data_IF_196268613598
#
_entry.id   IF_196268613598
#
_cell.length_a   1.000
_cell.length_b   1.000
_cell.length_c   1.000
_cell.angle_alpha   90.00
_cell.angle_beta   90.00
_cell.angle_gamma   90.00
#
_symmetry.space_group_name_H-M   'P 1'
#
loop_
_entity.id
_entity.type
_entity.pdbx_description
1 polymer ?
#
# COMPACT_ATOMS: atom_id res chain seq x y z
N UNK A 1 -4.37 -18.81 10.45
CA UNK A 1 -3.77 -17.51 9.53
C UNK A 1 -1.78 -17.93 9.14
N UNK A 2 -1.47 -17.67 8.87
CA UNK A 2 -0.17 -17.78 8.55
C UNK A 2 0.45 -16.50 8.59
N UNK A 3 2.24 -16.70 9.68
CA UNK A 3 2.93 -15.46 9.42
C UNK A 3 2.87 -15.25 8.15
N UNK A 4 3.18 -13.46 7.66
CA UNK A 4 3.83 -12.91 6.76
C UNK A 4 5.09 -12.89 6.82
N UNK A 5 5.55 -12.53 7.80
CA UNK A 5 7.36 -12.16 8.28
C UNK A 5 8.10 -13.25 7.37
N UNK A 6 7.83 -14.53 7.33
CA UNK A 6 8.62 -15.46 5.91
C UNK A 6 8.81 -15.08 4.54
N UNK A 7 7.74 -14.10 4.21
CA UNK A 7 8.24 -13.28 2.90
C UNK A 7 9.05 -11.86 3.13
N UNK A 8 9.25 -11.53 4.37
CA UNK A 8 10.51 -10.49 4.50
C UNK A 8 11.58 -10.58 3.97
N UNK A 9 12.28 -11.46 3.61
CA UNK A 9 13.35 -11.58 2.90
C UNK A 9 13.36 -11.36 1.39
N UNK A 10 12.22 -11.59 0.98
CA UNK A 10 11.93 -11.57 -0.41
C UNK A 10 11.63 -9.91 -1.06
N UNK A 11 11.87 -9.44 -0.23
CA UNK A 11 11.75 -7.66 -0.32
C UNK A 11 13.02 -6.95 -0.37
N UNK A 12 13.55 -6.19 -0.74
CA UNK A 12 14.59 -5.27 -0.86
C UNK A 12 14.05 -4.16 -0.18
N UNK A 13 15.05 -3.15 0.57
CA UNK A 13 14.05 -2.05 1.37
C UNK A 13 12.70 -2.02 2.35
N UNK A 14 12.27 -3.05 2.71
CA UNK A 14 11.62 -3.31 3.66
C UNK A 14 11.32 -2.22 4.96
N UNK A 15 12.56 -2.04 5.53
CA UNK A 15 12.57 -1.36 6.05
C UNK A 15 13.06 0.43 5.75
N UNK A 16 12.99 1.09 4.62
CA UNK A 16 13.44 2.46 3.92
C UNK A 16 12.12 3.11 4.05
N UNK A 17 12.07 4.23 4.41
CA UNK A 17 11.40 5.21 4.92
C UNK A 17 11.32 5.73 3.06
N UNK A 18 10.46 7.37 3.01
CA UNK A 18 10.16 7.94 1.86
C UNK A 18 11.30 8.62 2.04
N UNK A 19 11.80 9.15 2.69
CA UNK A 19 12.96 9.81 2.96
C UNK A 19 14.28 9.81 2.87
N UNK A 20 14.45 8.14 2.92
CA UNK A 20 15.63 7.20 2.59
C UNK A 20 15.62 7.25 0.97
N UNK A 21 14.92 7.41 0.18
CA UNK A 21 15.57 8.08 -1.07
C UNK A 21 16.10 8.99 -1.83
N UNK A 22 16.53 9.97 -0.74
CA UNK A 22 18.07 10.77 -0.83
C UNK A 22 19.07 9.74 -1.39
N UNK A 23 19.10 8.91 -1.01
CA UNK A 23 20.56 7.98 -1.01
C UNK A 23 19.95 6.67 -1.23
N UNK A 24 19.16 5.56 -0.98
CA UNK A 24 18.64 4.52 -1.44
C UNK A 24 17.73 4.43 -3.10
N UNK A 25 17.94 3.58 -3.82
CA UNK A 25 17.33 3.17 -4.81
C UNK A 25 15.84 3.88 -4.50
N UNK A 26 14.88 4.23 -5.43
CA UNK A 26 13.94 4.86 -5.94
C UNK A 26 12.87 3.34 -5.84
N UNK A 27 13.45 2.42 -6.74
CA UNK A 27 12.55 1.42 -7.32
C UNK A 27 13.79 0.55 -6.99
N UNK A 28 13.59 -1.10 -6.33
CA UNK A 28 14.31 -2.09 -6.39
C UNK A 28 13.25 -3.45 -6.49
N UNK A 29 13.74 -4.42 -7.35
CA UNK A 29 13.46 -5.24 -8.11
C UNK A 29 14.00 -6.87 -7.57
N UNK A 30 13.66 -7.34 -6.82
CA UNK A 30 14.29 -8.89 -6.57
C UNK A 30 13.93 -9.47 -7.36
N UNK A 31 14.13 -11.11 -7.78
CA UNK A 31 13.99 -11.89 -8.60
C UNK A 31 14.61 -13.53 -7.70
N UNK A 32 13.34 -13.97 -7.05
CA UNK A 32 13.97 -15.28 -6.08
C UNK A 32 13.36 -16.63 -6.91
N UNK A 33 14.57 -17.15 -7.34
CA UNK A 33 13.72 -18.72 -7.61
C UNK A 33 13.47 -19.95 -6.56
N UNK A 34 12.63 -20.09 -6.61
CA UNK A 34 12.19 -21.38 -5.48
C UNK A 34 12.06 -22.95 -6.34
N UNK A 35 11.90 -23.98 -5.60
CA UNK A 35 11.86 -25.23 -5.82
C UNK A 35 10.86 -25.29 -7.06
N UNK A 36 9.84 -24.42 -7.16
CA UNK A 36 8.43 -24.82 -7.65
C UNK A 36 8.70 -23.60 -8.42
N UNK A 37 8.95 -22.27 -8.26
CA UNK A 37 8.23 -21.49 -9.08
C UNK A 37 9.58 -20.28 -9.04
N UNK A 38 8.83 -19.05 -9.06
CA UNK A 38 9.83 -17.83 -9.05
C UNK A 38 9.07 -16.70 -8.35
N UNK A 39 9.39 -16.15 -7.58
CA UNK A 39 8.75 -14.71 -6.46
C UNK A 39 9.60 -13.69 -7.61
N UNK A 40 9.05 -12.60 -7.52
CA UNK A 40 9.11 -11.25 -8.00
C UNK A 40 8.68 -9.79 -7.29
N UNK A 41 9.56 -9.93 -6.08
CA UNK A 41 9.36 -8.90 -5.21
C UNK A 41 9.82 -7.24 -5.44
N UNK A 42 9.24 -6.44 -4.30
CA UNK A 42 10.01 -5.23 -5.31
C UNK A 42 9.58 -4.50 -3.79
N UNK A 43 10.50 -2.95 -4.00
CA UNK A 43 9.87 -2.16 -3.24
C UNK A 43 10.12 -0.55 -4.24
N UNK A 44 9.23 0.22 -3.84
CA UNK A 44 8.83 1.41 -4.32
C UNK A 44 9.00 2.69 -3.65
N UNK A 45 9.29 3.96 -3.47
CA UNK A 45 9.58 5.15 -2.42
C UNK A 45 7.87 5.61 -3.32
N UNK A 46 7.44 5.83 -1.85
CA UNK A 46 5.99 6.26 -2.19
C UNK A 46 6.14 8.01 -2.86
N UNK A 47 7.37 8.53 -2.51
CA UNK A 47 7.44 10.14 -3.47
C UNK A 47 6.94 10.04 -4.83
N UNK A 48 7.26 9.22 -5.30
CA UNK A 48 7.36 8.61 -6.91
C UNK A 48 6.57 8.11 -7.71
N UNK A 49 5.76 7.35 -7.18
CA UNK A 49 4.36 6.62 -7.46
C UNK A 49 3.41 6.43 -5.81
N UNK A 50 2.89 5.68 -6.91
CA UNK A 50 1.19 5.43 -5.59
C UNK A 50 0.69 4.23 -6.26
N UNK A 51 -0.16 3.74 -5.67
CA UNK A 51 -0.35 2.00 -6.39
C UNK A 51 -1.05 2.29 -7.85
N UNK A 52 -1.51 3.21 -8.30
CA UNK A 52 -2.29 3.22 -9.75
C UNK A 52 -0.86 3.19 -10.94
N UNK A 53 0.01 3.89 -10.31
CA UNK A 53 1.11 4.06 -10.94
C UNK A 53 2.26 2.79 -11.23
N UNK A 54 2.44 1.97 -10.05
CA UNK A 54 2.93 0.99 -9.74
C UNK A 54 2.31 -0.25 -10.96
N UNK A 55 0.98 -0.22 -10.88
CA UNK A 55 0.53 -1.24 -11.47
C UNK A 55 0.71 -1.05 -13.29
N UNK A 56 0.94 0.46 -13.67
CA UNK A 56 0.81 0.61 -14.67
C UNK A 56 2.67 0.89 -15.09
N UNK A 57 3.59 0.82 -14.18
CA UNK A 57 4.37 -0.01 -14.30
C UNK A 57 5.26 -1.00 -14.34
N UNK A 58 4.18 -2.01 -14.08
CA UNK A 58 4.17 -3.58 -14.22
C UNK A 58 3.42 -4.27 -15.42
N UNK A 59 2.36 -3.00 -15.71
CA UNK A 59 1.78 -3.59 -16.93
C UNK A 59 2.98 -3.56 -18.13
N UNK A 60 3.50 -1.97 -18.25
CA UNK A 60 4.26 -1.42 -19.40
C UNK A 60 5.72 -2.39 -19.47
N UNK A 61 5.71 -2.80 -17.85
CA UNK A 61 7.43 -3.89 -18.03
C UNK A 61 7.28 -5.48 -18.84
N UNK A 62 6.07 -5.76 -18.55
CA UNK A 62 5.33 -6.46 -18.95
C UNK A 62 5.43 -6.71 -20.43
N UNK A 63 4.89 -5.47 -20.82
CA UNK A 63 4.83 -5.61 -22.25
C UNK A 63 5.88 -5.60 -23.35
N UNK A 64 6.66 -4.51 -22.20
CA UNK A 64 7.97 -4.60 -22.89
C UNK A 64 9.19 -5.84 -23.09
N UNK A 65 8.82 -6.90 -22.01
CA UNK A 65 9.43 -8.19 -22.68
C UNK A 65 8.15 -8.86 -23.57
N UNK A 66 6.91 -8.96 -23.57
CA UNK A 66 6.43 -9.63 -25.00
C UNK A 66 6.74 -8.66 -26.21
N UNK A 67 6.96 -7.44 -26.26
CA UNK A 67 6.65 -6.73 -27.98
C UNK A 67 8.35 -6.28 -28.45
N UNK A 68 9.01 -7.36 -28.73
CA UNK A 68 10.43 -6.99 -29.22
C UNK A 68 10.37 -5.60 -30.19
N UNK A 69 9.24 -5.02 -30.61
CA UNK A 69 9.47 -3.95 -31.93
C UNK A 69 8.84 -3.05 -31.77
N UNK A 70 8.23 -2.43 -31.25
CA UNK A 70 7.73 -0.73 -30.75
C UNK A 70 7.87 -0.42 -29.65
N UNK A 71 8.77 0.72 -30.35
CA UNK A 71 8.75 1.78 -29.24
C UNK A 71 7.46 1.83 -28.42
N UNK A 72 7.12 1.49 -27.67
CA UNK A 72 6.45 2.11 -26.39
C UNK A 72 6.97 3.76 -25.79
N UNK A 73 5.89 4.61 -27.08
CA UNK A 73 6.12 6.09 -26.54
C UNK A 73 6.04 6.37 -25.10
N UNK A 74 7.20 6.15 -24.77
CA UNK A 74 7.54 6.71 -22.92
C UNK A 74 6.48 8.04 -22.86
N UNK A 75 6.02 7.61 -22.26
CA UNK A 75 5.12 8.74 -21.98
C UNK A 75 6.02 10.33 -21.03
N UNK A 76 6.21 10.45 -21.54
CA UNK A 76 7.16 11.77 -21.21
C UNK A 76 6.08 12.65 -20.18
N UNK A 77 5.93 12.00 -18.40
CA UNK A 77 5.37 12.94 -18.10
C UNK A 77 6.40 13.93 -17.62
N UNK A 78 5.62 15.06 -17.85
CA UNK A 78 5.76 16.05 -17.79
C UNK A 78 4.87 16.69 -16.17
N UNK A 79 5.45 16.48 -15.24
CA UNK A 79 4.44 17.26 -13.97
C UNK A 79 4.15 18.55 -14.05
N UNK A 80 3.69 18.98 -14.87
CA UNK A 80 3.25 20.41 -14.95
C UNK A 80 2.56 20.54 -12.97
N UNK A 81 2.93 21.76 -12.90
CA UNK A 81 2.29 22.16 -11.68
C UNK A 81 1.12 22.11 -11.94
N UNK A 82 0.32 22.06 -10.83
CA UNK A 82 -1.53 21.90 -11.07
C UNK A 82 -1.72 23.48 -10.28
N UNK A 83 -2.10 23.72 -12.20
CA UNK A 83 -2.42 25.35 -12.54
C UNK A 83 -3.13 26.42 -10.91
N UNK A 84 -3.44 25.35 -9.97
CA UNK A 84 -4.60 26.47 -9.22
C UNK A 84 -3.86 25.88 -7.83
N UNK A 85 -2.78 25.78 -7.65
CA UNK A 85 -1.84 25.29 -6.42
C UNK A 85 -1.68 26.91 -5.54
N UNK A 86 -2.82 26.31 -4.11
CA UNK A 86 -2.87 27.07 -2.94
C UNK A 86 -1.60 27.32 -2.80
N UNK A 87 -1.60 28.97 -2.19
CA UNK A 87 0.00 29.27 -1.85
C UNK A 87 1.43 28.24 -1.51
N UNK A 88 2.18 28.29 -1.28
CA UNK A 88 3.23 27.50 -1.01
C UNK A 88 3.80 27.63 0.40
N UNK A 89 2.75 26.81 1.38
CA UNK A 89 2.37 26.86 2.66
C UNK A 89 3.98 26.22 3.35
N UNK A 90 4.82 27.13 3.98
CA UNK A 90 5.94 26.74 4.62
C UNK A 90 5.65 26.49 6.01
N UNK A 91 6.05 24.93 5.72
CA UNK A 91 5.72 23.98 7.31
C UNK A 91 6.77 24.74 7.75
N UNK A 92 6.39 24.89 9.66
CA UNK A 92 7.44 25.48 10.31
C UNK A 92 8.61 24.50 10.62
N UNK A 93 9.33 23.89 9.60
CA UNK A 93 10.56 22.53 9.78
C UNK A 93 11.73 23.51 9.42
N UNK A 94 12.94 23.07 9.86
CA UNK A 94 14.34 23.83 9.68
C UNK A 94 15.15 23.00 9.01
N UNK A 95 14.82 21.26 9.69
CA UNK A 95 15.45 20.08 9.93
C UNK A 95 14.74 18.82 9.68
N UNK A 96 15.43 17.77 8.64
CA UNK A 96 14.37 16.32 8.82
C UNK A 96 14.28 16.22 9.68
N UNK A 97 14.27 16.08 10.77
CA UNK A 97 14.50 15.33 12.26
C UNK A 97 13.23 15.76 12.96
N UNK A 98 12.84 17.00 12.47
CA UNK A 98 11.58 17.62 12.92
C UNK A 98 10.50 17.25 12.49
N UNK A 99 10.32 16.45 11.34
CA UNK A 99 8.84 15.64 10.60
C UNK A 99 9.49 14.32 10.37
N UNK A 100 10.76 13.66 10.84
CA UNK A 100 10.90 12.46 10.42
C UNK A 100 11.02 11.18 11.48
N UNK A 101 9.83 10.82 11.81
CA UNK A 101 10.00 9.82 13.00
C UNK A 101 9.86 8.43 12.41
N UNK A 102 11.30 7.51 12.42
CA UNK A 102 11.89 6.33 12.48
C UNK A 102 11.19 5.50 13.26
N UNK A 103 10.29 4.28 13.42
CA UNK A 103 9.17 3.84 14.66
C UNK A 103 9.88 2.82 14.82
N UNK A 104 10.93 2.94 15.78
CA UNK A 104 11.88 2.08 16.07
C UNK A 104 10.80 0.73 16.97
N UNK A 105 10.59 -0.45 16.19
CA UNK A 105 9.93 -0.90 16.83
C UNK A 105 10.96 -1.63 18.68
N UNK A 106 10.30 -1.46 18.99
CA UNK A 106 10.95 -1.99 20.68
C UNK A 106 10.39 -2.95 20.86
N UNK A 107 11.44 -3.78 21.49
CA UNK A 107 11.23 -5.52 21.60
C UNK A 107 10.41 -6.10 22.13
N UNK A 108 9.35 -5.31 22.94
CA UNK A 108 7.97 -5.29 23.49
C UNK A 108 6.81 -5.32 22.59
N UNK A 109 6.78 -5.19 21.60
CA UNK A 109 5.29 -4.49 20.80
C UNK A 109 5.76 -6.06 19.37
N UNK A 110 5.02 -7.12 19.78
CA UNK A 110 5.09 -8.44 18.48
C UNK A 110 4.14 -7.67 17.74
N UNK A 111 4.03 -7.48 16.62
CA UNK A 111 3.36 -6.45 15.53
C UNK A 111 3.09 -8.31 14.66
N UNK A 112 2.32 -9.30 14.48
CA UNK A 112 1.72 -10.08 13.54
C UNK A 112 1.06 -9.49 12.48
N UNK A 113 1.71 -9.97 11.60
CA UNK A 113 0.95 -9.80 9.90
C UNK A 113 0.59 -10.92 9.64
N UNK A 114 -0.77 -10.99 8.82
CA UNK A 114 -1.41 -12.24 8.91
C UNK A 114 -2.12 -11.90 7.33
N UNK A 115 -2.59 -12.92 6.68
CA UNK A 115 -3.50 -12.74 5.46
C UNK A 115 -5.10 -13.40 6.12
N UNK A 116 -5.82 -12.92 5.50
CA UNK A 116 -7.10 -12.75 5.78
C UNK A 116 -7.91 -12.93 4.58
N UNK A 117 -8.38 -14.34 4.03
CA UNK A 117 -8.86 -14.68 3.18
C UNK A 117 -10.56 -14.48 3.10
N UNK A 118 -10.97 -13.53 2.31
CA UNK A 118 -12.46 -13.64 2.25
C UNK A 118 -12.95 -14.09 0.66
N UNK A 119 -13.89 -14.79 0.80
CA UNK A 119 -14.30 -15.60 -0.55
C UNK A 119 -15.36 -14.50 -1.34
N UNK A 120 -15.23 -14.91 -2.44
CA UNK A 120 -16.31 -13.60 -3.80
C UNK A 120 -18.04 -13.35 -3.12
N UNK A 121 -18.18 -15.31 -2.74
CA UNK A 121 -19.45 -15.29 -2.38
C UNK A 121 -19.46 -14.38 -0.59
N UNK A 122 -18.69 -14.30 0.13
CA UNK A 122 -18.56 -13.45 1.18
C UNK A 122 -18.44 -12.06 1.36
N UNK A 123 -18.23 -11.85 0.14
CA UNK A 123 -18.34 -10.15 0.14
C UNK A 123 -19.26 -9.59 -0.54
N UNK A 124 -19.91 -10.76 -1.55
CA UNK A 124 -21.16 -10.36 -2.22
C UNK A 124 -22.47 -9.89 -1.32
N UNK A 125 -22.43 -11.40 0.05
CA UNK A 125 -23.22 -10.93 1.04
C UNK A 125 -22.90 -9.62 2.25
N UNK A 126 -21.91 -9.39 1.94
CA UNK A 126 -20.91 -8.35 2.80
C UNK A 126 -21.64 -7.26 2.51
N UNK A 127 -21.44 -7.17 0.90
CA UNK A 127 -22.23 -6.22 0.34
C UNK A 127 -23.72 -5.95 0.13
N UNK A 128 -24.29 -6.84 -0.10
CA UNK A 128 -26.11 -6.85 -0.22
C UNK A 128 -26.40 -6.73 1.46
N UNK A 129 -26.01 -7.20 2.41
CA UNK A 129 -26.23 -6.47 3.89
C UNK A 129 -26.10 -5.62 4.16
N UNK A 130 -25.02 -4.84 4.07
CA UNK A 130 -24.16 -3.31 4.35
C UNK A 130 -25.20 -2.64 3.00
N UNK A 131 -25.99 -3.00 2.30
CA UNK A 131 -26.98 -1.87 1.00
C UNK A 131 -28.28 -2.09 1.93
N UNK A 132 -28.63 -3.51 2.47
CA UNK A 132 -29.87 -3.55 2.77
C UNK A 132 -30.37 -2.55 4.08
N UNK A 133 -28.84 -2.41 5.28
CA UNK A 133 -29.25 -1.77 6.52
C UNK A 133 -29.07 -0.43 6.20
N UNK A 134 -28.22 -0.25 5.29
CA UNK A 134 -28.18 1.32 5.02
C UNK A 134 -29.21 1.67 4.01
N UNK A 135 -30.21 1.12 3.68
CA UNK A 135 -31.68 1.62 2.57
C UNK A 135 -30.69 2.19 1.39
N UNK A 136 -29.88 1.63 1.00
CA UNK A 136 -29.19 2.12 -0.43
C UNK A 136 -28.54 1.33 -1.06
N UNK A 137 -28.55 1.68 -2.80
CA UNK A 137 -27.53 0.71 -3.33
C UNK A 137 -26.53 1.21 -3.57
N UNK A 138 -25.43 1.94 -3.15
CA UNK A 138 -24.61 2.78 -3.38
C UNK A 138 -23.38 1.84 -2.97
N UNK A 139 -23.39 1.26 -1.90
CA UNK A 139 -22.18 0.64 -0.75
C UNK A 139 -21.35 -0.34 -1.88
N UNK A 140 -19.96 0.20 -2.23
CA UNK A 140 -19.30 -0.59 -3.03
C UNK A 140 -18.75 -2.38 -1.98
N UNK A 141 -18.12 -2.94 -2.42
CA UNK A 141 -17.57 -4.24 -1.86
C UNK A 141 -16.54 -3.37 -0.75
N UNK A 142 -16.30 -2.55 -1.63
CA UNK A 142 -14.54 -1.99 -0.78
C UNK A 142 -14.87 -1.30 0.47
N UNK A 143 -16.05 -0.20 0.84
CA UNK A 143 -16.49 0.53 1.62
C UNK A 143 -16.92 -0.76 2.73
N UNK A 144 -18.02 -2.16 2.04
CA UNK A 144 -17.89 -3.00 3.04
C UNK A 144 -17.69 -4.07 3.83
N UNK A 145 -16.49 -4.37 2.96
CA UNK A 145 -15.11 -4.78 3.80
C UNK A 145 -14.40 -3.91 4.75
N UNK A 146 -13.91 -2.66 3.95
CA UNK A 146 -13.31 -1.67 5.12
C UNK A 146 -14.26 -1.90 6.51
N UNK A 147 -15.66 -1.11 6.33
CA UNK A 147 -16.56 -1.41 7.40
C UNK A 147 -16.38 -2.19 8.31
N UNK A 148 -16.31 -3.54 7.98
CA UNK A 148 -16.29 -4.75 8.65
C UNK A 148 -15.15 -5.10 9.18
N UNK A 149 -13.89 -4.62 8.94
CA UNK A 149 -12.39 -4.51 9.18
C UNK A 149 -12.42 -3.84 10.54
N UNK A 150 -12.78 -2.30 9.96
CA UNK A 150 -12.79 -0.86 11.13
C UNK A 150 -13.83 -1.90 12.12
N UNK A 151 -14.75 -2.45 11.99
CA UNK A 151 -15.12 -2.85 13.38
C UNK A 151 -15.02 -4.30 13.78
N UNK A 152 -14.14 -4.81 13.07
CA UNK A 152 -13.53 -6.02 13.83
C UNK A 152 -12.13 -5.79 14.84
N UNK A 153 -11.27 -4.57 14.29
CA UNK A 153 -10.83 -3.91 14.80
C UNK A 153 -11.26 -2.94 16.19
N UNK A 154 -11.55 -2.41 15.72
CA UNK A 154 -12.62 -1.51 17.40
C UNK A 154 -13.28 -2.32 18.47
N UNK A 155 -13.87 -3.77 17.76
CA UNK A 155 -14.05 -5.35 18.96
C UNK A 155 -12.78 -5.60 19.64
N UNK A 156 -11.92 -5.83 18.83
CA UNK A 156 -10.29 -6.34 19.09
C UNK A 156 -9.69 -5.37 20.12
N UNK A 157 -9.46 -4.28 19.80
CA UNK A 157 -9.11 -3.60 20.70
C UNK A 157 -9.63 -2.90 22.16
N UNK A 158 -11.10 -3.46 22.51
CA UNK A 158 -11.71 -3.48 23.69
C UNK A 158 -11.36 -2.35 24.51
N UNK A 159 -11.70 -1.16 23.94
CA UNK A 159 -11.72 -0.10 24.02
C UNK A 159 -13.07 0.41 25.44
N UNK A 160 -12.71 0.79 26.69
CA UNK A 160 -13.42 1.60 27.62
C UNK A 160 -14.62 2.11 26.86
N UNK A 161 -15.64 2.09 27.04
CA UNK A 161 -16.89 2.65 27.08
C UNK A 161 -17.00 4.50 26.76
N UNK A 162 -15.92 4.98 27.28
CA UNK A 162 -15.64 6.32 27.38
C UNK A 162 -14.56 6.62 26.79
N UNK A 163 -13.69 5.64 26.08
CA UNK A 163 -12.49 6.29 25.97
C UNK A 163 -12.83 6.83 24.43
N UNK A 164 -12.01 8.15 23.77
CA UNK A 164 -12.04 9.01 22.86
C UNK A 164 -11.35 8.25 21.84
N UNK A 165 -12.03 8.47 20.66
CA UNK A 165 -11.87 7.69 19.53
C UNK A 165 -11.23 8.84 18.68
#
# INVERSE_FOLDING_TARGET
PNDVTLFHPFFDLNHAINHDGHTLPLLSVQVTELVDGIFIGGSINHVVADGTSLWRFMDSWSQTYNDKSKNTNASSFIRTPIEECDPIINLPYTHHNQFIERIKFTSSTVVMERFFHLSSSSISKLKAKANAEAECQKISSLQAVSALVWRCITRARRLPQDAET
#
